data_IF_615065985895
#
_entry.id   IF_615065985895
#
_cell.length_a   1.000
_cell.length_b   1.000
_cell.length_c   1.000
_cell.angle_alpha   90.00
_cell.angle_beta   90.00
_cell.angle_gamma   90.00
#
_symmetry.space_group_name_H-M   'P 1'
#
loop_
_entity.id
_entity.type
_entity.pdbx_description
1 polymer ?
#
# COMPACT_ATOMS: atom_id res chain seq x y z
N UNK A 1 -13.55 4.34 12.57
CA UNK A 1 -12.04 4.59 11.57
C UNK A 1 -12.49 6.02 11.58
N UNK A 2 -11.70 7.14 11.48
CA UNK A 2 -12.32 8.79 11.44
C UNK A 2 -12.17 8.74 10.03
N UNK A 3 -13.29 9.60 9.58
CA UNK A 3 -13.38 10.22 8.17
C UNK A 3 -12.74 11.38 8.29
N UNK A 4 -11.69 11.36 6.98
CA UNK A 4 -10.40 12.17 6.59
C UNK A 4 -10.76 12.81 5.30
N UNK A 5 -10.89 14.26 4.84
CA UNK A 5 -10.53 14.81 3.54
C UNK A 5 -9.15 15.45 3.72
N UNK A 6 -8.30 15.07 2.70
CA UNK A 6 -7.34 15.19 1.75
C UNK A 6 -7.66 15.56 0.76
N UNK A 7 -7.10 17.01 0.08
CA UNK A 7 -7.06 17.68 -0.88
C UNK A 7 -5.83 18.50 -1.69
N UNK A 8 -5.84 18.45 -3.32
CA UNK A 8 -4.84 18.97 -3.99
C UNK A 8 -5.11 19.93 -5.12
N UNK A 9 -3.97 20.65 -5.30
CA UNK A 9 -4.57 21.31 -6.56
C UNK A 9 -4.15 20.19 -7.57
N UNK A 10 -3.31 18.85 -7.42
CA UNK A 10 -2.80 18.13 -8.20
C UNK A 10 -3.38 16.31 -7.79
N UNK A 11 -4.48 16.25 -8.33
CA UNK A 11 -5.14 14.68 -7.92
C UNK A 11 -5.32 14.34 -9.75
N UNK A 12 -4.72 12.69 -9.16
CA UNK A 12 -5.09 11.97 -10.56
C UNK A 12 -6.43 11.49 -10.74
N UNK A 13 -7.04 12.07 -11.23
CA UNK A 13 -8.55 12.04 -11.68
C UNK A 13 -8.93 11.85 -13.16
N UNK A 14 -9.60 10.55 -13.56
CA UNK A 14 -10.00 10.06 -15.37
C UNK A 14 -8.41 10.52 -16.15
N UNK A 15 -7.79 9.87 -15.96
CA UNK A 15 -6.46 10.54 -16.74
C UNK A 15 -5.94 11.71 -16.80
N UNK A 16 -6.41 12.67 -15.73
CA UNK A 16 -5.48 13.67 -15.56
C UNK A 16 -5.53 14.29 -14.01
N UNK A 17 -4.56 15.44 -14.01
CA UNK A 17 -4.37 15.97 -12.87
C UNK A 17 -5.43 16.99 -12.63
N UNK A 18 -6.44 17.01 -11.68
CA UNK A 18 -7.35 18.45 -11.31
C UNK A 18 -7.38 18.93 -9.68
N UNK A 19 -7.66 19.51 -9.50
CA UNK A 19 -7.54 19.83 -8.41
C UNK A 19 -8.74 19.86 -7.20
N UNK A 20 -8.73 18.56 -6.26
CA UNK A 20 -9.91 17.69 -5.97
C UNK A 20 -9.69 17.97 -4.36
N UNK A 21 -10.67 17.67 -3.80
CA UNK A 21 -10.81 16.99 -2.56
C UNK A 21 -10.94 15.73 -2.60
N UNK A 22 -10.53 14.74 -1.82
CA UNK A 22 -10.88 13.54 -1.70
C UNK A 22 -11.27 13.11 0.14
N UNK A 23 -12.48 12.77 0.15
CA UNK A 23 -13.16 11.93 1.67
C UNK A 23 -12.63 10.44 1.47
N UNK A 24 -11.86 10.12 2.71
CA UNK A 24 -11.42 8.91 2.95
C UNK A 24 -12.03 8.28 4.15
N UNK A 25 -12.83 7.39 4.21
CA UNK A 25 -13.27 6.52 5.10
C UNK A 25 -13.12 4.94 4.90
N UNK A 26 -13.13 4.59 6.38
CA UNK A 26 -12.53 2.95 6.58
C UNK A 26 -11.83 2.37 5.35
N UNK A 27 -10.49 2.89 4.79
CA UNK A 27 -9.68 2.90 3.97
C UNK A 27 -10.12 2.95 2.43
N UNK A 28 -11.30 3.78 2.55
CA UNK A 28 -11.94 3.90 0.79
C UNK A 28 -11.96 5.13 0.20
N UNK A 29 -11.79 5.67 -0.49
CA UNK A 29 -12.47 7.06 -1.08
C UNK A 29 -14.26 6.75 -1.02
N UNK A 30 -14.35 7.70 -0.13
CA UNK A 30 -16.47 7.80 -0.08
C UNK A 30 -17.00 8.79 -0.48
N UNK A 31 -15.84 9.83 -1.55
CA UNK A 31 -16.21 10.94 -2.10
C UNK A 31 -15.35 11.92 -2.57
N UNK A 32 -15.84 12.73 -3.80
CA UNK A 32 -14.60 13.34 -4.30
C UNK A 32 -15.15 14.87 -4.89
N UNK A 33 -14.78 15.96 -4.55
CA UNK A 33 -15.05 17.24 -4.63
C UNK A 33 -14.24 17.97 -4.92
N UNK A 34 -14.70 19.15 -5.56
CA UNK A 34 -13.74 20.58 -5.95
C UNK A 34 -13.03 21.14 -4.82
N UNK A 35 -11.75 21.54 -5.27
CA UNK A 35 -10.69 21.42 -4.39
C UNK A 35 -11.31 22.78 -3.38
N UNK A 36 -11.28 22.98 -1.91
CA UNK A 36 -11.85 23.96 -1.30
C UNK A 36 -13.41 24.08 -0.95
N UNK A 37 -13.76 23.17 -1.79
CA UNK A 37 -15.60 22.73 -1.40
C UNK A 37 -15.54 22.57 -0.03
N UNK A 38 -14.49 21.49 0.47
CA UNK A 38 -14.68 20.99 1.95
C UNK A 38 -13.36 21.41 2.68
N UNK A 39 -13.91 21.54 3.93
CA UNK A 39 -12.90 21.51 4.89
C UNK A 39 -11.87 20.27 5.18
N UNK A 40 -10.57 20.37 4.86
CA UNK A 40 -9.44 19.78 4.09
C UNK A 40 -9.07 19.62 5.66
N UNK A 41 -8.68 18.41 6.09
CA UNK A 41 -7.51 17.87 6.95
C UNK A 41 -6.38 17.92 6.98
N UNK A 42 -6.25 17.94 5.79
CA UNK A 42 -4.75 18.26 4.79
C UNK A 42 -4.81 18.33 3.47
N UNK A 43 -4.02 19.39 3.31
CA UNK A 43 -4.04 20.22 1.96
C UNK A 43 -2.35 20.16 1.74
N UNK A 44 -2.36 19.62 0.55
CA UNK A 44 -1.32 19.07 0.00
C UNK A 44 -0.79 19.93 -1.18
N UNK A 45 -1.36 21.51 -0.98
CA UNK A 45 -1.42 22.10 -2.40
C UNK A 45 -0.49 21.67 -3.91
N UNK A 46 0.40 21.95 -4.19
CA UNK A 46 0.68 21.72 -5.25
C UNK A 46 1.40 20.08 -5.38
N UNK A 47 1.52 19.61 -4.67
CA UNK A 47 1.72 18.07 -4.42
C UNK A 47 0.61 17.23 -4.97
N UNK A 48 1.69 15.94 -5.66
CA UNK A 48 0.33 15.34 -7.01
C UNK A 48 -0.36 14.23 -5.46
N UNK A 49 -1.20 14.16 -5.78
CA UNK A 49 -2.16 12.62 -5.19
C UNK A 49 -2.13 11.75 -6.21
N UNK A 50 -1.32 10.93 -6.14
CA UNK A 50 -1.83 9.57 -7.62
C UNK A 50 -2.14 8.27 -6.63
N UNK A 51 -2.79 7.36 -7.09
CA UNK A 51 -3.01 5.65 -6.70
C UNK A 51 -1.72 5.58 -6.26
N UNK A 52 -1.72 4.49 -5.34
CA UNK A 52 -0.47 3.63 -4.92
C UNK A 52 0.48 2.91 -6.06
N UNK A 53 1.47 2.66 -6.01
CA UNK A 53 2.08 1.93 -7.18
C UNK A 53 2.08 0.56 -6.35
N UNK A 54 1.54 -0.69 -7.65
CA UNK A 54 1.69 -2.29 -7.79
C UNK A 54 3.07 -2.45 -8.16
N UNK A 55 3.77 -3.24 -7.09
CA UNK A 55 4.95 -3.80 -7.53
C UNK A 55 4.90 -5.43 -7.72
N UNK A 56 4.40 -5.74 -9.17
CA UNK A 56 4.12 -6.91 -9.94
C UNK A 56 4.80 -8.18 -10.04
N UNK A 57 6.26 -7.86 -9.45
CA UNK A 57 7.30 -8.52 -9.47
C UNK A 57 8.55 -8.17 -8.64
N UNK A 58 8.68 -8.48 -7.47
CA UNK A 58 9.24 -8.60 -6.26
C UNK A 58 10.19 -9.47 -5.22
N UNK A 59 11.33 -9.59 -5.48
CA UNK A 59 11.79 -10.59 -5.11
C UNK A 59 12.37 -10.63 -3.11
N UNK A 60 12.09 -9.47 -2.65
CA UNK A 60 12.70 -9.09 -2.02
C UNK A 60 12.72 -7.78 -1.58
N UNK A 61 13.26 -6.91 -0.32
CA UNK A 61 13.47 -5.69 -0.20
C UNK A 61 14.01 -5.37 1.57
N UNK A 62 14.31 -4.71 1.75
CA UNK A 62 14.52 -4.36 2.80
C UNK A 62 15.49 -5.43 3.52
N UNK A 63 16.42 -6.00 3.30
CA UNK A 63 17.53 -7.50 3.97
C UNK A 63 16.32 -8.57 4.15
N UNK A 64 15.07 -8.60 3.40
CA UNK A 64 14.36 -9.52 2.70
C UNK A 64 14.11 -10.37 2.10
N UNK A 65 14.26 -11.20 1.64
CA UNK A 65 13.74 -12.23 0.41
C UNK A 65 12.50 -12.93 0.96
N UNK A 66 11.85 -13.16 -0.31
CA UNK A 66 10.29 -14.44 -0.27
C UNK A 66 10.57 -15.42 0.34
N UNK A 67 11.87 -16.39 -0.57
CA UNK A 67 12.68 -17.33 -0.12
C UNK A 67 12.77 -17.66 1.35
N UNK A 68 13.05 -16.25 2.49
CA UNK A 68 13.14 -17.06 3.43
C UNK A 68 12.51 -17.70 4.32
N UNK A 69 11.07 -16.89 3.85
CA UNK A 69 10.21 -17.75 4.73
C UNK A 69 9.86 -17.20 6.43
N UNK A 70 10.29 -16.11 5.88
CA UNK A 70 10.27 -14.72 7.77
C UNK A 70 9.10 -14.51 7.43
N UNK A 71 7.73 -14.53 8.27
CA UNK A 71 6.93 -13.55 8.30
C UNK A 71 7.32 -12.24 9.09
N UNK A 72 8.32 -12.47 9.78
CA UNK A 72 8.48 -10.84 10.59
C UNK A 72 9.30 -9.96 9.19
N UNK A 73 10.24 -10.78 8.50
CA UNK A 73 10.61 -9.93 7.33
C UNK A 73 9.87 -9.56 6.38
N UNK A 74 8.65 -10.15 5.95
CA UNK A 74 7.64 -10.07 5.24
C UNK A 74 6.61 -8.74 5.25
N UNK A 75 6.65 -8.72 6.41
CA UNK A 75 5.45 -7.77 7.50
C UNK A 75 6.43 -6.17 7.63
N UNK A 76 7.49 -6.58 7.84
CA UNK A 76 8.83 -5.48 7.81
C UNK A 76 9.02 -4.90 6.31
N UNK A 77 9.05 -5.60 5.44
CA UNK A 77 8.93 -4.87 3.81
C UNK A 77 7.56 -4.46 3.77
N UNK A 78 6.56 -4.87 3.79
CA UNK A 78 4.99 -4.57 3.97
C UNK A 78 5.33 -3.07 4.38
N UNK A 79 5.09 -2.29 5.84
CA UNK A 79 5.26 -1.66 6.05
C UNK A 79 6.11 -0.30 6.16
N UNK A 80 7.34 -1.03 5.16
CA UNK A 80 8.54 0.37 4.69
C UNK A 80 8.29 0.38 3.05
N UNK A 81 7.60 -0.80 2.50
CA UNK A 81 7.90 -0.34 1.01
C UNK A 81 6.92 1.17 1.08
N UNK A 82 5.94 1.18 1.57
CA UNK A 82 5.04 2.46 1.22
C UNK A 82 5.52 3.76 1.70
N UNK A 83 6.39 3.84 1.77
CA UNK A 83 7.44 5.23 2.11
C UNK A 83 7.89 5.38 0.60
N UNK A 84 8.15 4.19 -0.30
CA UNK A 84 8.63 4.04 -1.84
C UNK A 84 7.50 4.57 -2.67
N UNK A 85 6.19 4.66 -2.02
CA UNK A 85 4.63 4.86 -2.93
C UNK A 85 4.28 3.34 -3.63
N UNK A 86 4.61 2.35 -3.09
CA UNK A 86 4.14 0.98 -3.12
C UNK A 86 3.08 0.84 -2.34
N UNK A 87 1.72 0.36 -2.67
CA UNK A 87 0.82 0.07 -1.95
C UNK A 87 -0.06 -1.67 -1.69
N UNK A 88 0.73 -1.77 -2.82
CA UNK A 88 0.48 -3.50 -3.05
C UNK A 88 1.46 -4.43 -3.84
N UNK A 89 2.30 -5.46 -3.63
CA UNK A 89 3.13 -6.07 -4.25
C UNK A 89 2.49 -7.50 -4.40
N UNK A 90 3.20 -8.05 -5.56
CA UNK A 90 3.44 -9.61 -5.53
C UNK A 90 5.27 -10.20 -4.85
N UNK A 91 4.67 -10.72 -3.86
CA UNK A 91 5.58 -11.11 -3.27
C UNK A 91 6.06 -12.64 -4.14
N UNK A 92 7.10 -12.30 -4.99
CA UNK A 92 8.45 -13.40 -5.92
C UNK A 92 9.23 -14.27 -5.20
N UNK A 93 9.19 -15.64 -5.65
CA UNK A 93 10.25 -16.57 -5.41
C UNK A 93 10.71 -16.13 -6.46
N UNK A 94 12.64 -16.99 -5.89
CA UNK A 94 13.12 -17.21 -7.07
C UNK A 94 13.80 -18.68 -6.90
N UNK A 95 14.07 -19.06 -8.24
CA UNK A 95 14.39 -21.09 -8.12
C UNK A 95 15.40 -21.49 -6.74
N UNK A 96 14.50 -22.13 -6.46
CA UNK A 96 15.47 -23.01 -5.08
C UNK A 96 14.78 -24.70 -4.85
N UNK A 97 15.32 -25.19 -4.20
CA UNK A 97 14.21 -26.49 -3.83
C UNK A 97 13.13 -26.42 -3.53
N UNK A 98 12.15 -27.43 -3.63
CA UNK A 98 10.88 -27.79 -3.65
C UNK A 98 10.61 -27.60 -1.84
N UNK A 99 11.21 -27.73 -0.75
CA UNK A 99 10.79 -27.44 0.00
C UNK A 99 10.86 -26.15 0.58
N UNK A 100 12.12 -25.16 0.00
CA UNK A 100 12.17 -24.07 0.16
C UNK A 100 10.98 -22.86 -0.19
N UNK A 101 10.56 -23.41 -1.55
CA UNK A 101 9.37 -22.99 -2.36
C UNK A 101 8.28 -22.99 -1.40
N UNK A 102 8.22 -24.08 -1.06
CA UNK A 102 7.04 -24.36 -0.04
C UNK A 102 6.57 -23.93 1.29
N UNK A 103 7.48 -23.61 1.70
CA UNK A 103 7.52 -22.90 3.07
C UNK A 103 7.64 -21.32 2.41
N UNK A 104 8.39 -21.15 1.54
CA UNK A 104 7.92 -19.49 0.98
C UNK A 104 6.22 -19.05 0.88
N UNK A 105 5.74 -20.36 -0.13
CA UNK A 105 4.27 -19.73 0.22
C UNK A 105 3.85 -19.87 0.92
N UNK A 106 4.05 -20.98 1.56
CA UNK A 106 2.87 -20.27 3.21
C UNK A 106 3.20 -19.65 3.67
N UNK A 107 4.40 -19.06 4.18
CA UNK A 107 4.86 -18.02 4.89
C UNK A 107 4.11 -16.72 4.39
N UNK A 108 4.02 -16.55 2.80
CA UNK A 108 3.15 -15.32 2.13
C UNK A 108 2.07 -15.96 2.51
N UNK A 109 1.05 -16.59 2.44
CA UNK A 109 -0.38 -17.03 2.77
C UNK A 109 -0.28 -16.39 4.00
N UNK A 110 0.46 -17.55 5.07
CA UNK A 110 0.26 -16.64 6.64
C UNK A 110 0.41 -15.47 6.81
N UNK A 111 1.04 -14.63 6.38
CA UNK A 111 1.19 -13.30 6.32
C UNK A 111 -0.01 -12.69 6.03
N UNK A 112 -0.70 -12.88 4.85
CA UNK A 112 -1.51 -12.47 4.10
C UNK A 112 -3.09 -12.29 5.02
N UNK A 113 -3.48 -13.74 5.43
CA UNK A 113 -4.14 -14.25 6.24
C UNK A 113 -4.65 -13.39 7.97
N UNK A 114 -3.47 -13.32 8.23
CA UNK A 114 -3.02 -12.53 9.34
C UNK A 114 -3.02 -11.19 9.60
N UNK A 115 -2.67 -10.52 7.90
CA UNK A 115 -2.33 -8.65 7.79
C UNK A 115 -3.32 -7.48 8.14
N UNK A 116 -4.38 -8.34 8.56
CA UNK A 116 -5.57 -7.29 8.85
C UNK A 116 -5.26 -6.12 9.90
N UNK A 117 -4.48 -6.26 10.17
CA UNK A 117 -3.58 -5.12 11.59
C UNK A 117 -3.47 -3.86 10.40
N UNK A 118 -4.17 -2.73 10.58
CA UNK A 118 -3.82 -1.65 10.01
C UNK A 118 -2.78 -1.07 10.35
N UNK A 119 -1.71 -1.14 9.22
CA UNK A 119 0.27 -0.49 10.07
C UNK A 119 -0.68 1.22 9.55
N UNK A 120 -0.62 1.79 11.15
CA UNK A 120 -0.18 2.95 11.40
C UNK A 120 1.03 3.57 10.04
N UNK A 121 0.30 3.69 9.13
CA UNK A 121 2.23 4.39 8.50
C UNK A 121 1.78 5.93 8.39
N UNK A 122 3.03 6.63 8.52
CA UNK A 122 2.44 8.27 8.42
C UNK A 122 2.48 9.01 7.20
N UNK A 123 2.34 8.28 6.42
CA UNK A 123 1.85 8.65 5.06
C UNK A 123 0.34 8.69 4.55
N UNK A 124 -0.80 7.66 5.08
CA UNK A 124 -1.71 8.11 4.78
C UNK A 124 -2.15 6.91 5.40
N UNK A 125 -2.46 7.68 7.01
CA UNK A 125 -2.55 6.83 8.33
C UNK A 125 -4.14 6.03 7.64
N UNK A 126 -4.12 4.58 7.54
CA UNK A 126 -5.19 3.80 7.23
C UNK A 126 -5.33 3.02 5.93
N UNK A 127 -4.22 2.93 5.36
CA UNK A 127 -3.90 2.17 3.77
C UNK A 127 -3.14 1.32 4.06
N UNK A 128 -3.23 0.08 4.47
CA UNK A 128 -2.32 -1.15 4.57
C UNK A 128 -2.14 -1.37 3.21
N UNK A 129 -0.39 -1.70 3.12
CA UNK A 129 0.25 -2.25 1.67
C UNK A 129 -0.70 -3.66 1.59
N UNK A 130 -1.22 -3.45 0.51
CA UNK A 130 -1.86 -4.96 0.35
C UNK A 130 -0.44 -6.07 -0.34
N UNK A 131 -0.57 -7.04 0.46
CA UNK A 131 0.39 -7.95 -0.04
C UNK A 131 -0.16 -8.93 -0.94
N UNK A 132 -0.34 -9.54 -2.50
CA UNK A 132 -1.05 -10.38 -3.04
C UNK A 132 0.21 -12.00 -3.09
N UNK A 133 -0.30 -13.22 -2.93
CA UNK A 133 0.52 -14.06 -2.87
C UNK A 133 1.30 -14.13 -4.76
N UNK A 134 2.30 -15.65 -4.71
CA UNK A 134 2.71 -15.66 -5.56
C UNK A 134 1.89 -15.51 -6.83
N UNK A 135 2.51 -15.58 -8.35
CA UNK A 135 1.91 -15.59 -9.39
C UNK A 135 2.25 -16.51 -10.27
#
# INVERSE_FOLDING_TARGET
>A
VKRMIIQSKKVWLADQFVPAALELEQGRITGIFPYGEKQADVDYGSKRIVPGFMDIHCHGAYEFDTNDAKPEGLRYWAKHIVSEGVTSFLATTVTQSVEVLTNAVANVADVMEGSYEPFETGIIQGTPCRLYGPA
#
